data_IF_501550773879
#
_entry.id   IF_501550773879
#
_cell.length_a   1.000
_cell.length_b   1.000
_cell.length_c   1.000
_cell.angle_alpha   90.00
_cell.angle_beta   90.00
_cell.angle_gamma   90.00
#
_symmetry.space_group_name_H-M   'P 1'
#
loop_
_entity.id
_entity.type
_entity.pdbx_description
1 polymer ?
#
# COMPACT_ATOMS: atom_id res chain seq x y z
N UNK A 1 16.11 4.75 32.09
CA UNK A 1 14.78 3.79 32.82
C UNK A 1 15.71 3.15 34.08
N UNK A 2 14.91 4.04 35.23
CA UNK A 2 15.00 4.24 36.68
C UNK A 2 15.33 2.85 36.98
N UNK A 3 16.13 2.58 38.37
CA UNK A 3 16.49 1.41 38.94
C UNK A 3 15.50 0.41 39.39
N UNK A 4 14.35 1.66 40.18
CA UNK A 4 12.99 0.77 40.69
C UNK A 4 12.37 -0.24 39.54
N UNK A 5 12.09 0.45 37.96
CA UNK A 5 11.58 -0.16 37.15
C UNK A 5 11.86 -1.43 36.44
N UNK A 6 13.27 -1.47 36.48
CA UNK A 6 13.70 -3.18 36.66
C UNK A 6 13.73 -4.17 37.67
N UNK A 7 13.59 -3.41 39.00
CA UNK A 7 13.25 -4.44 39.76
C UNK A 7 11.68 -4.84 40.28
N UNK A 8 10.88 -3.85 39.72
CA UNK A 8 9.83 -3.98 40.03
C UNK A 8 9.32 -5.13 38.80
N UNK A 9 9.60 -5.03 38.05
CA UNK A 9 9.67 -6.00 36.16
C UNK A 9 10.01 -7.51 36.63
N UNK A 10 11.55 -7.20 37.49
CA UNK A 10 11.47 -8.90 37.72
C UNK A 10 10.84 -9.72 38.28
N UNK A 11 10.56 -8.47 39.58
CA UNK A 11 9.66 -9.33 40.73
C UNK A 11 7.96 -9.47 40.35
N UNK A 12 7.62 -8.38 39.05
CA UNK A 12 6.46 -9.50 38.43
C UNK A 12 6.57 -10.23 37.81
N UNK A 13 7.21 -10.71 37.18
CA UNK A 13 7.63 -11.78 36.05
C UNK A 13 8.03 -12.82 37.25
N UNK A 14 8.58 -12.51 37.62
CA UNK A 14 8.99 -13.95 39.01
C UNK A 14 7.69 -14.07 39.67
N UNK A 15 7.02 -13.81 39.87
CA UNK A 15 5.76 -13.75 40.86
C UNK A 15 4.58 -14.59 39.27
N UNK A 16 4.86 -14.40 38.19
CA UNK A 16 3.64 -14.62 37.13
C UNK A 16 4.77 -16.61 37.28
N UNK A 17 5.17 -16.39 36.62
CA UNK A 17 6.36 -17.51 36.48
C UNK A 17 6.01 -18.36 37.75
N UNK A 18 5.98 -18.07 39.04
CA UNK A 18 5.62 -18.82 40.00
C UNK A 18 4.05 -19.43 40.44
N UNK A 19 3.73 -18.70 39.33
CA UNK A 19 2.06 -18.50 39.53
C UNK A 19 1.60 -20.00 38.52
N UNK A 20 2.50 -19.63 37.61
CA UNK A 20 2.40 -20.87 36.33
C UNK A 20 2.75 -21.96 36.58
N UNK A 21 4.03 -22.36 37.84
CA UNK A 21 4.25 -23.68 37.97
C UNK A 21 3.09 -24.26 39.26
N UNK A 22 2.81 -23.27 40.43
CA UNK A 22 1.69 -23.50 41.13
C UNK A 22 0.27 -24.22 40.56
N UNK A 23 0.12 -23.33 39.51
CA UNK A 23 -1.04 -23.70 38.87
C UNK A 23 -1.83 -24.82 38.87
N UNK A 24 -1.20 -26.20 38.30
CA UNK A 24 -2.06 -27.61 38.84
C UNK A 24 -2.33 -28.19 40.01
N UNK A 25 -1.64 -27.19 41.12
CA UNK A 25 -1.94 -27.19 42.56
C UNK A 25 -2.92 -26.33 43.03
N UNK A 26 -3.61 -25.33 42.47
CA UNK A 26 -4.33 -24.40 42.85
C UNK A 26 -5.57 -24.80 43.49
N UNK A 27 -6.52 -23.96 43.78
CA UNK A 27 -8.03 -24.02 43.95
C UNK A 27 -8.45 -23.44 43.00
N UNK A 28 -9.73 -23.59 42.70
CA UNK A 28 -10.42 -23.06 41.16
C UNK A 28 -10.78 -21.64 41.66
N UNK A 29 -11.24 -21.19 42.78
CA UNK A 29 -11.85 -19.95 42.86
C UNK A 29 -10.10 -18.59 42.38
N UNK A 30 -9.13 -19.36 42.78
CA UNK A 30 -7.39 -18.61 42.84
C UNK A 30 -7.25 -18.94 41.50
N UNK A 31 -7.67 -20.28 40.48
CA UNK A 31 -7.02 -20.05 39.20
C UNK A 31 -7.67 -19.70 38.27
N UNK A 32 -9.20 -19.08 38.71
CA UNK A 32 -10.39 -17.98 38.00
C UNK A 32 -9.73 -16.75 38.15
N UNK A 33 -9.07 -15.75 39.66
CA UNK A 33 -8.32 -14.58 39.69
C UNK A 33 -7.21 -14.33 39.18
N UNK A 34 -6.40 -15.76 39.03
CA UNK A 34 -5.02 -15.43 38.09
C UNK A 34 -5.56 -15.36 36.48
N UNK A 35 -6.14 -16.62 36.08
CA UNK A 35 -6.35 -16.30 34.62
C UNK A 35 -7.06 -14.88 34.34
N UNK A 36 -8.04 -14.55 35.07
CA UNK A 36 -8.52 -12.99 34.92
C UNK A 36 -7.36 -11.94 34.58
N UNK A 37 -6.30 -11.71 35.85
CA UNK A 37 -5.25 -10.86 35.64
C UNK A 37 -4.63 -11.20 34.23
N UNK A 38 -3.84 -12.02 34.26
CA UNK A 38 -3.18 -12.83 33.43
C UNK A 38 -3.82 -12.13 32.29
N UNK A 39 -5.01 -12.35 31.51
CA UNK A 39 -5.62 -12.31 30.50
C UNK A 39 -5.54 -10.29 30.19
N UNK A 40 -6.03 -9.90 31.46
CA UNK A 40 -5.85 -7.98 31.26
C UNK A 40 -4.14 -7.87 30.88
N UNK A 41 -2.96 -8.85 31.61
CA UNK A 41 -1.91 -8.40 31.42
C UNK A 41 -1.14 -8.74 29.93
N UNK A 42 -1.69 -9.64 29.56
CA UNK A 42 -1.45 -10.17 28.03
C UNK A 42 -2.02 -9.02 26.90
N UNK A 43 -3.23 -8.45 27.30
CA UNK A 43 -3.80 -7.70 26.69
C UNK A 43 -2.83 -6.33 26.09
N UNK A 44 -2.48 -5.57 27.15
CA UNK A 44 -1.66 -4.60 27.00
C UNK A 44 -0.18 -5.08 26.71
N UNK A 45 0.57 -6.24 27.01
CA UNK A 45 1.71 -6.67 26.18
C UNK A 45 1.14 -6.93 24.86
N UNK A 46 0.37 -7.24 24.65
CA UNK A 46 -0.26 -7.48 23.19
C UNK A 46 -0.18 -6.26 22.04
N UNK A 47 -0.82 -4.98 22.90
CA UNK A 47 -0.88 -3.75 22.58
C UNK A 47 0.50 -3.12 22.05
N UNK A 48 1.41 -3.12 23.04
CA UNK A 48 2.59 -2.58 23.20
C UNK A 48 3.66 -3.29 21.78
N UNK A 49 3.87 -5.04 22.35
CA UNK A 49 4.03 -5.27 21.11
C UNK A 49 3.82 -5.08 19.52
N UNK A 50 2.10 -5.26 19.60
CA UNK A 50 1.49 -4.60 18.07
C UNK A 50 2.23 -3.46 17.91
N UNK A 51 2.20 -2.53 18.71
CA UNK A 51 3.08 -1.13 18.30
C UNK A 51 4.10 -0.81 17.79
N UNK A 52 4.59 -1.68 18.67
CA UNK A 52 6.64 -1.73 18.54
C UNK A 52 6.53 -2.80 17.35
N UNK A 53 6.38 -3.51 16.82
CA UNK A 53 6.58 -4.39 15.81
C UNK A 53 6.14 -3.73 14.71
N UNK A 54 5.41 -3.20 14.51
CA UNK A 54 4.74 -1.76 13.74
C UNK A 54 5.92 -0.62 13.33
N UNK A 55 5.96 -0.21 14.59
CA UNK A 55 7.19 1.01 14.66
C UNK A 55 8.32 0.92 14.44
N UNK A 56 9.12 -0.82 14.62
CA UNK A 56 10.22 -1.03 14.29
C UNK A 56 10.47 -1.85 13.54
N UNK A 57 9.53 -2.42 12.47
CA UNK A 57 9.71 -3.29 11.37
C UNK A 57 10.06 -2.47 10.08
N UNK A 58 10.82 -2.53 9.79
CA UNK A 58 11.25 -2.36 8.61
C UNK A 58 10.65 -2.82 7.41
N UNK A 59 10.32 -1.93 6.31
CA UNK A 59 10.81 -0.50 5.58
C UNK A 59 10.52 0.71 6.90
N UNK A 60 10.75 1.68 7.18
CA UNK A 60 10.67 2.71 8.45
C UNK A 60 9.41 3.53 7.85
N UNK A 61 8.47 3.54 8.41
CA UNK A 61 7.43 4.81 8.30
C UNK A 61 8.04 5.48 7.78
N UNK A 62 7.28 6.69 6.70
CA UNK A 62 7.87 7.73 6.10
C UNK A 62 9.58 7.77 5.02
N UNK A 63 9.47 6.73 4.78
CA UNK A 63 11.09 6.31 4.10
C UNK A 63 10.44 6.69 2.63
N UNK A 64 10.96 8.08 1.88
CA UNK A 64 11.01 8.02 0.76
C UNK A 64 11.67 7.47 -0.44
N UNK A 65 13.15 6.63 0.26
CA UNK A 65 13.77 6.03 -0.43
C UNK A 65 13.22 4.69 -1.16
N UNK A 66 13.52 4.90 -2.68
CA UNK A 66 13.41 3.48 -3.93
C UNK A 66 14.30 3.95 -4.83
N UNK A 67 14.51 3.15 -6.01
CA UNK A 67 15.49 3.42 -6.88
C UNK A 67 15.00 4.25 -8.11
N UNK A 68 15.78 5.61 -8.32
CA UNK A 68 15.53 6.77 -9.08
C UNK A 68 16.33 6.03 -9.77
N UNK A 69 16.02 6.14 -11.46
CA UNK A 69 17.05 6.11 -12.53
C UNK A 69 17.81 7.11 -13.01
N UNK A 70 18.92 7.28 -13.46
CA UNK A 70 20.11 8.67 -13.97
C UNK A 70 18.76 9.50 -14.70
N UNK A 71 19.08 10.85 -14.28
CA UNK A 71 18.45 11.73 -15.11
C UNK A 71 17.20 12.36 -14.38
N UNK A 72 16.18 11.27 -13.50
CA UNK A 72 15.12 11.44 -12.73
C UNK A 72 15.66 13.19 -12.20
N UNK A 73 14.29 13.89 -13.18
CA UNK A 73 13.52 14.72 -12.09
C UNK A 73 12.87 15.34 -11.41
N UNK A 74 11.77 14.08 -11.50
CA UNK A 74 11.08 14.14 -10.54
C UNK A 74 10.45 12.63 -10.01
N UNK A 75 10.28 12.13 -8.79
CA UNK A 75 9.87 11.57 -8.50
C UNK A 75 8.66 11.37 -6.98
N UNK A 76 7.91 10.14 -7.36
CA UNK A 76 6.79 10.07 -6.13
C UNK A 76 6.23 8.58 -5.48
N UNK A 77 6.01 8.49 -4.85
CA UNK A 77 5.24 7.05 -3.85
C UNK A 77 4.38 7.93 -3.58
N UNK A 78 2.70 7.16 -3.55
CA UNK A 78 1.36 8.15 -2.88
C UNK A 78 1.49 8.05 -1.42
N UNK A 79 0.32 8.16 -0.57
CA UNK A 79 0.57 8.62 0.38
C UNK A 79 0.08 7.04 1.00
N UNK A 80 -0.66 6.64 0.63
CA UNK A 80 -1.34 4.86 0.59
C UNK A 80 0.02 4.07 1.12
N UNK A 81 1.32 4.19 0.72
CA UNK A 81 2.28 3.76 0.29
C UNK A 81 3.22 3.74 1.22
N UNK A 82 3.34 5.01 1.91
CA UNK A 82 3.98 5.97 2.70
C UNK A 82 4.04 5.96 4.15
N UNK A 83 2.47 6.42 4.19
CA UNK A 83 2.19 6.66 6.15
C UNK A 83 0.52 5.69 6.09
N UNK A 84 0.84 5.82 7.64
CA UNK A 84 -1.27 5.09 7.93
C UNK A 84 -1.49 5.85 7.61
N UNK A 85 -2.78 5.06 7.28
CA UNK A 85 -4.24 5.81 6.73
C UNK A 85 -5.20 6.23 7.67
N UNK A 86 -5.51 6.78 8.45
CA UNK A 86 -6.72 7.21 9.53
C UNK A 86 -7.63 6.19 9.44
N UNK A 87 -8.21 6.22 8.16
CA UNK A 87 -9.31 4.69 7.76
C UNK A 87 -8.27 3.29 7.08
N UNK A 88 -7.78 2.46 8.04
CA UNK A 88 -7.15 1.77 7.04
C UNK A 88 -7.67 0.43 5.65
N UNK A 89 -9.01 0.97 5.47
CA UNK A 89 -9.35 -0.34 4.55
C UNK A 89 -11.07 -0.09 4.90
N UNK A 90 -11.72 -0.53 3.91
CA UNK A 90 -13.26 -0.39 3.74
C UNK A 90 -14.00 -1.76 3.02
N UNK A 91 -15.29 -2.47 3.27
CA UNK A 91 -15.64 -3.19 2.67
C UNK A 91 -17.07 -3.18 1.78
N UNK A 92 -17.29 -4.06 1.00
CA UNK A 92 -18.67 -3.65 0.18
C UNK A 92 -18.13 -2.27 -0.45
N UNK A 93 -16.78 -2.13 -1.21
CA UNK A 93 -16.42 -1.02 -1.91
C UNK A 93 -17.17 -0.28 -2.59
N UNK A 94 -17.99 0.85 -2.45
CA UNK A 94 -18.48 1.37 -3.76
C UNK A 94 -17.69 1.85 -5.03
N UNK A 95 -18.33 2.12 -5.82
CA UNK A 95 -17.60 2.50 -7.45
C UNK A 95 -17.27 4.05 -6.63
N UNK A 96 -16.57 4.51 -7.13
CA UNK A 96 -16.29 6.35 -6.78
C UNK A 96 -15.57 6.08 -5.36
N UNK A 97 -15.04 5.17 -4.73
CA UNK A 97 -14.97 5.43 -3.16
C UNK A 97 -13.53 5.48 -3.09
N UNK A 98 -12.95 6.41 -2.01
CA UNK A 98 -11.64 7.05 -1.74
C UNK A 98 -10.80 6.07 -0.37
N UNK A 99 -9.73 5.66 -0.94
CA UNK A 99 -9.03 4.91 0.05
C UNK A 99 -7.46 6.07 0.70
N UNK A 100 -7.86 6.84 1.55
CA UNK A 100 -7.00 7.88 1.61
C UNK A 100 -7.10 9.14 0.65
N UNK A 101 -6.56 9.99 0.89
CA UNK A 101 -6.66 11.21 -0.21
C UNK A 101 -6.31 11.07 -2.01
N UNK A 102 -5.30 9.97 -2.05
CA UNK A 102 -4.56 9.99 -3.59
C UNK A 102 -5.38 8.45 -4.23
N UNK A 103 -5.94 7.48 -3.77
CA UNK A 103 -6.41 6.56 -4.04
C UNK A 103 -8.23 6.98 -4.36
N UNK A 104 -8.26 6.71 -5.53
CA UNK A 104 -10.05 6.02 -6.01
C UNK A 104 -10.26 4.61 -6.49
N UNK A 105 -11.34 3.85 -6.32
CA UNK A 105 -11.41 2.99 -6.41
C UNK A 105 -12.47 3.29 -7.78
N UNK A 106 -12.56 2.37 -9.04
CA UNK A 106 -13.80 2.44 -9.55
C UNK A 106 -13.94 1.27 -10.60
N UNK A 107 -15.18 0.71 -10.24
CA UNK A 107 -15.85 -0.19 -10.40
C UNK A 107 -17.32 -0.45 -11.00
N UNK A 108 -17.46 -1.25 -12.45
CA UNK A 108 -18.63 -1.01 -12.67
C UNK A 108 -20.12 -2.17 -11.86
N UNK A 109 -19.32 -2.77 -11.12
CA UNK A 109 -20.24 -4.19 -10.62
C UNK A 109 -21.47 -3.57 -10.29
N UNK A 110 -22.69 -4.42 -10.02
CA UNK A 110 -24.14 -4.35 -9.27
C UNK A 110 -24.07 -4.39 -7.88
N UNK A 111 -23.06 -5.57 -7.60
CA UNK A 111 -22.83 -6.29 -6.07
C UNK A 111 -21.37 -5.83 -6.15
N UNK A 112 -21.04 -4.87 -4.97
CA UNK A 112 -19.91 -4.57 -4.72
C UNK A 112 -19.54 -5.91 -3.34
N UNK A 113 -19.19 -6.80 -3.89
CA UNK A 113 -17.74 -8.23 -3.01
C UNK A 113 -16.77 -7.65 -3.13
N UNK A 114 -16.15 -6.70 -3.00
CA UNK A 114 -14.88 -6.27 -2.78
C UNK A 114 -14.66 -5.43 -1.48
N UNK A 115 -13.26 -6.37 -1.08
CA UNK A 115 -12.73 -5.22 -0.09
C UNK A 115 -11.14 -4.67 -0.28
N UNK A 116 -11.03 -3.07 0.48
CA UNK A 116 -9.73 -2.57 -0.21
C UNK A 116 -9.26 -2.64 1.39
N UNK A 117 -7.71 -2.78 1.97
CA UNK A 117 -6.99 -2.55 2.75
C UNK A 117 -5.87 -2.52 2.73
N UNK A 118 -5.11 -0.87 3.90
CA UNK A 118 -3.66 -0.75 3.81
C UNK A 118 -3.48 -2.01 4.34
N UNK A 119 -1.95 -2.58 4.16
CA UNK A 119 -1.46 -3.39 5.01
C UNK A 119 -0.16 -3.21 5.30
N UNK A 120 0.47 -3.25 6.64
CA UNK A 120 1.73 -3.20 6.91
C UNK A 120 2.56 -4.21 6.26
N UNK A 121 3.87 -3.30 5.24
CA UNK A 121 4.49 -4.37 4.94
C UNK A 121 5.97 -4.67 5.89
N UNK A 122 6.30 -6.42 6.01
CA UNK A 122 7.21 -6.73 6.82
C UNK A 122 8.20 -7.72 6.12
N UNK A 123 8.12 -6.99 5.39
CA UNK A 123 9.45 -8.05 4.10
C UNK A 123 10.46 -7.54 4.11
N UNK A 124 11.84 -8.23 4.13
CA UNK A 124 13.22 -7.45 4.24
C UNK A 124 13.15 -6.81 2.99
N UNK A 125 12.67 -7.27 1.72
CA UNK A 125 12.68 -6.60 0.36
C UNK A 125 11.71 -5.40 0.33
N UNK A 126 10.89 -5.20 1.16
CA UNK A 126 10.18 -3.85 0.91
C UNK A 126 10.56 -2.73 1.21
N UNK A 127 10.58 -2.20 0.31
CA UNK A 127 10.94 -0.42 0.53
C UNK A 127 10.04 0.32 1.06
N UNK A 128 8.52 0.06 0.99
CA UNK A 128 7.74 0.63 1.19
C UNK A 128 7.05 0.30 2.06
N UNK A 129 6.92 1.12 3.27
CA UNK A 129 5.66 0.48 4.63
C UNK A 129 4.83 0.24 4.57
N UNK A 130 4.21 0.33 3.66
CA UNK A 130 2.48 -0.15 3.75
C UNK A 130 2.32 -0.28 1.82
N UNK A 131 1.39 -1.80 1.72
CA UNK A 131 0.73 -1.96 0.50
C UNK A 131 -0.90 -1.66 0.49
N UNK A 132 -0.98 -1.69 -0.62
CA UNK A 132 -2.82 -1.83 -1.10
C UNK A 132 -2.96 -3.88 -1.14
N UNK A 133 -3.86 -3.91 -0.36
CA UNK A 133 -4.60 -5.07 -0.43
C UNK A 133 -5.80 -5.23 -1.11
N UNK A 134 -6.52 -5.88 -1.83
CA UNK A 134 -7.83 -5.95 -2.88
C UNK A 134 -8.35 -7.25 -2.69
N UNK A 135 -9.47 -7.66 -2.05
CA UNK A 135 -10.09 -8.45 -1.97
C UNK A 135 -11.56 -8.46 -2.64
N UNK A 136 -11.39 -9.41 -3.66
CA UNK A 136 -12.19 -9.54 -4.77
C UNK A 136 -13.41 -10.92 -4.74
N UNK A 137 -14.69 -11.24 -3.81
CA UNK A 137 -15.54 -12.18 -3.98
C UNK A 137 -15.96 -12.51 -5.38
N UNK A 138 -17.30 -12.53 -5.52
CA UNK A 138 -18.13 -11.99 -6.93
C UNK A 138 -17.77 -10.64 -7.01
N UNK A 139 -17.57 -10.88 -8.90
CA UNK A 139 -17.24 -9.92 -9.52
C UNK A 139 -18.39 -10.07 -10.89
N UNK A 140 -19.23 -9.05 -10.92
CA UNK A 140 -20.22 -9.22 -11.91
C UNK A 140 -20.20 -7.79 -12.55
N UNK A 141 -18.90 -7.37 -12.67
CA UNK A 141 -18.87 -6.00 -13.64
C UNK A 141 -17.76 -6.60 -14.96
N UNK A 142 -17.30 -5.39 -15.79
CA UNK A 142 -16.35 -6.12 -16.32
C UNK A 142 -15.32 -5.14 -16.62
N UNK A 143 -15.25 -4.47 -15.34
CA UNK A 143 -13.96 -3.30 -15.14
C UNK A 143 -14.06 -2.90 -13.45
N UNK A 144 -12.72 -3.22 -13.39
CA UNK A 144 -12.33 -2.87 -11.88
C UNK A 144 -10.37 -1.59 -12.34
N UNK A 145 -10.89 -0.67 -11.73
CA UNK A 145 -9.21 -0.17 -11.48
C UNK A 145 -9.25 0.49 -10.13
N UNK A 146 -7.94 0.77 -9.88
CA UNK A 146 -7.28 1.45 -8.84
C UNK A 146 -6.36 3.08 -9.58
N UNK A 147 -7.15 3.80 -9.09
CA UNK A 147 -6.83 5.62 -9.86
C UNK A 147 -6.03 5.83 -8.75
N UNK A 148 -5.04 7.17 -9.46
CA UNK A 148 -3.87 7.61 -8.60
C UNK A 148 -3.69 8.88 -9.16
N UNK A 149 -4.20 9.96 -8.85
CA UNK A 149 -3.92 11.38 -9.27
C UNK A 149 -2.64 11.95 -9.10
N UNK A 150 -1.79 12.38 -9.86
CA UNK A 150 -0.69 12.69 -9.56
C UNK A 150 -0.70 14.37 -8.84
N UNK A 151 0.19 14.09 -8.41
CA UNK A 151 0.64 15.65 -7.87
C UNK A 151 1.09 16.40 -8.75
N UNK A 152 0.70 17.84 -8.61
CA UNK A 152 0.94 19.33 -9.26
C UNK A 152 2.32 19.13 -9.80
N UNK A 153 3.34 18.82 -8.99
CA UNK A 153 4.60 18.59 -9.63
C UNK A 153 4.93 17.39 -10.43
N UNK A 154 4.08 16.50 -10.89
CA UNK A 154 4.79 15.43 -12.01
C UNK A 154 4.31 16.41 -13.10
N UNK A 155 3.38 17.26 -13.66
CA UNK A 155 2.91 17.55 -14.63
C UNK A 155 3.85 19.20 -14.80
N UNK A 156 4.16 19.86 -13.84
CA UNK A 156 5.10 20.79 -14.26
C UNK A 156 5.45 20.84 -15.08
N UNK A 157 5.96 21.43 -15.90
CA UNK A 157 7.26 21.57 -16.88
C UNK A 157 7.18 20.37 -17.73
N UNK A 158 5.92 19.15 -17.74
CA UNK A 158 5.73 18.26 -18.44
C UNK A 158 6.01 18.36 -19.99
N UNK A 159 7.03 17.56 -20.68
CA UNK A 159 7.09 17.97 -22.10
C UNK A 159 6.67 16.55 -22.84
N UNK A 160 6.98 16.37 -24.39
CA UNK A 160 7.10 14.98 -24.90
C UNK A 160 8.89 14.51 -25.23
N UNK A 161 9.11 15.60 -23.96
CA UNK A 161 10.61 14.50 -23.92
C UNK A 161 11.05 13.75 -23.05
N UNK A 162 9.57 13.56 -22.23
CA UNK A 162 10.18 12.91 -20.72
C UNK A 162 9.52 11.80 -21.07
N UNK A 163 10.18 10.97 -20.14
CA UNK A 163 9.69 9.69 -20.44
C UNK A 163 9.17 9.69 -18.68
N UNK A 164 7.68 8.90 -18.66
CA UNK A 164 6.97 8.81 -17.24
C UNK A 164 7.49 7.10 -16.87
N UNK A 165 8.24 6.88 -15.73
CA UNK A 165 8.34 5.60 -15.20
C UNK A 165 7.17 4.92 -14.05
N UNK A 166 6.46 3.39 -14.06
CA UNK A 166 6.15 3.53 -12.97
C UNK A 166 6.91 2.01 -12.66
N UNK A 167 7.25 2.17 -11.73
CA UNK A 167 7.17 0.52 -10.66
C UNK A 167 6.63 0.29 -9.80
N UNK A 168 6.21 -1.45 -9.86
CA UNK A 168 5.74 -1.77 -8.51
C UNK A 168 6.29 -3.35 -8.20
N UNK A 169 5.59 -3.31 -7.00
CA UNK A 169 5.73 -4.76 -6.64
C UNK A 169 4.11 -5.11 -6.16
N UNK A 170 4.20 -5.76 -7.07
CA UNK A 170 2.56 -6.69 -7.27
C UNK A 170 2.59 -8.45 -6.59
N UNK A 171 1.57 -8.94 -5.82
CA UNK A 171 1.43 -10.30 -5.53
C UNK A 171 0.25 -11.17 -5.93
N UNK A 172 0.03 -11.66 -6.23
CA UNK A 172 -1.25 -12.27 -7.29
C UNK A 172 -1.71 -13.49 -6.73
N UNK A 173 -2.57 -14.19 -5.97
CA UNK A 173 -3.38 -15.24 -5.88
C UNK A 173 -2.75 -16.33 -6.80
N UNK A 174 -3.78 -15.26 -7.97
CA UNK A 174 -3.83 -16.23 -9.61
C UNK A 174 -3.28 -15.01 -10.59
N UNK A 175 -3.27 -16.17 -11.84
CA UNK A 175 -2.74 -15.32 -12.76
C UNK A 175 -4.07 -13.96 -12.77
N UNK A 176 -3.46 -12.98 -13.19
CA UNK A 176 -4.95 -12.05 -13.92
C UNK A 176 -3.63 -11.00 -14.78
N UNK A 177 -4.19 -9.94 -15.30
CA UNK A 177 -3.91 -9.13 -16.41
C UNK A 177 -3.96 -7.96 -15.75
N UNK A 178 -2.50 -7.10 -15.58
CA UNK A 178 -3.33 -5.97 -15.25
C UNK A 178 -2.77 -4.84 -16.19
N UNK A 179 -3.02 -3.65 -16.40
CA UNK A 179 -2.98 -2.52 -17.56
C UNK A 179 -2.68 -1.06 -16.41
N UNK A 180 -1.72 -0.72 -17.18
CA UNK A 180 -1.61 0.68 -16.40
C UNK A 180 -1.94 1.42 -17.70
N UNK A 181 -2.89 2.97 -17.04
CA UNK A 181 -3.02 3.68 -18.62
C UNK A 181 -2.63 5.13 -17.54
N UNK A 182 -1.97 5.35 -18.48
CA UNK A 182 -1.39 6.86 -18.20
C UNK A 182 -2.44 7.60 -18.42
N UNK A 183 -2.91 8.95 -17.99
CA UNK A 183 -3.97 9.72 -18.23
C UNK A 183 -3.15 10.93 -18.39
N UNK A 184 -3.28 12.13 -19.32
CA UNK A 184 -2.96 13.49 -19.05
C UNK A 184 -3.95 14.70 -19.99
N UNK A 185 -4.84 15.39 -19.47
CA UNK A 185 -5.32 15.87 -18.96
C UNK A 185 -4.98 17.34 -19.91
N UNK A 186 -5.04 17.68 -20.91
CA UNK A 186 -4.30 18.81 -21.64
C UNK A 186 -5.51 20.06 -21.89
N UNK A 187 -5.99 21.35 -21.50
CA UNK A 187 -7.06 22.21 -21.90
C UNK A 187 -8.53 21.03 -22.40
N UNK A 188 -9.12 20.99 -23.50
CA UNK A 188 -10.29 20.09 -23.37
C UNK A 188 -10.16 18.39 -23.90
N UNK A 189 -8.90 18.05 -24.27
CA UNK A 189 -8.20 16.91 -24.91
C UNK A 189 -7.75 16.11 -23.35
N UNK A 190 -7.83 14.66 -23.55
CA UNK A 190 -6.70 13.64 -22.43
C UNK A 190 -6.14 13.01 -23.43
N UNK A 191 -4.95 12.84 -23.37
CA UNK A 191 -4.09 12.28 -23.54
C UNK A 191 -4.34 10.53 -22.83
N UNK A 192 -4.39 9.41 -23.37
CA UNK A 192 -4.18 8.25 -22.66
C UNK A 192 -3.43 7.16 -23.48
N UNK A 193 -1.99 6.26 -23.05
CA UNK A 193 -1.46 6.02 -23.22
C UNK A 193 -1.25 4.76 -22.14
N UNK A 194 -1.62 3.31 -22.61
CA UNK A 194 -1.51 2.09 -22.29
C UNK A 194 -0.41 1.18 -22.03
N UNK A 195 -0.15 0.53 -21.15
CA UNK A 195 0.63 -0.51 -21.17
C UNK A 195 0.36 -1.50 -19.91
N UNK A 196 0.47 -2.67 -20.78
CA UNK A 196 0.45 -4.02 -19.94
C UNK A 196 1.87 -4.20 -18.69
N UNK A 197 1.06 -5.24 -17.31
CA UNK A 197 2.51 -5.08 -16.73
C UNK A 197 3.14 -6.26 -16.91
N UNK A 198 4.47 -6.04 -17.23
CA UNK A 198 5.33 -7.53 -17.37
C UNK A 198 5.16 -8.39 -15.41
N UNK A 199 4.06 -8.21 -15.44
CA UNK A 199 4.38 -9.64 -14.08
C UNK A 199 5.23 -11.01 -14.37
N UNK A 200 5.80 -11.30 -14.81
CA UNK A 200 6.98 -12.40 -15.32
C UNK A 200 8.42 -11.86 -15.29
N UNK A 201 8.46 -10.59 -14.90
CA UNK A 201 9.50 -9.54 -15.24
C UNK A 201 10.26 -9.96 -13.38
N UNK A 202 11.44 -9.93 -13.37
CA UNK A 202 12.27 -9.67 -12.26
C UNK A 202 11.36 -8.07 -11.35
N UNK A 203 11.75 -7.48 -12.17
CA UNK A 203 11.46 -6.18 -11.87
C UNK A 203 10.08 -5.66 -13.07
N UNK A 204 8.86 -5.44 -12.16
CA UNK A 204 7.93 -5.30 -12.36
C UNK A 204 7.90 -3.46 -12.83
N UNK A 205 7.69 -2.97 -14.51
CA UNK A 205 8.00 -1.70 -14.46
C UNK A 205 7.69 -1.53 -15.82
N UNK A 206 7.13 -0.58 -16.26
CA UNK A 206 6.28 -0.08 -17.59
C UNK A 206 6.80 1.61 -17.64
N UNK A 207 7.21 2.10 -18.65
CA UNK A 207 7.90 3.38 -19.48
C UNK A 207 6.37 3.53 -20.24
N UNK A 208 6.42 5.04 -20.19
CA UNK A 208 5.49 6.08 -20.81
C UNK A 208 6.11 7.05 -21.90
N UNK A 209 6.72 6.69 -23.08
CA UNK A 209 7.54 8.01 -23.63
C UNK A 209 6.06 8.42 -24.40
N UNK A 210 6.80 9.96 -24.04
CA UNK A 210 5.61 10.95 -24.25
C UNK A 210 5.93 11.39 -25.74
N UNK A 211 6.60 11.18 -26.62
CA UNK A 211 7.40 11.79 -27.97
C UNK A 211 6.33 11.69 -29.14
N UNK A 212 5.42 10.55 -29.25
CA UNK A 212 4.56 10.51 -29.83
C UNK A 212 3.04 10.86 -29.29
N UNK A 213 3.49 11.43 -28.66
CA UNK A 213 1.97 11.75 -27.70
C UNK A 213 1.14 13.11 -28.39
N UNK A 214 -0.09 13.32 -29.01
CA UNK A 214 -0.68 14.46 -28.97
C UNK A 214 -0.78 15.15 -28.03
N UNK A 215 -0.34 15.56 -26.96
CA UNK A 215 -0.06 16.28 -25.87
C UNK A 215 -0.15 17.69 -26.11
N UNK A 216 -0.97 18.83 -25.46
CA UNK A 216 -0.40 19.77 -25.43
C UNK A 216 0.69 20.46 -24.63
N UNK A 217 1.58 20.68 -24.45
CA UNK A 217 2.97 21.19 -23.54
C UNK A 217 2.45 22.48 -23.08
N UNK A 218 1.44 23.29 -23.72
CA UNK A 218 1.52 24.41 -23.28
C UNK A 218 -0.01 24.45 -21.94
N UNK A 219 -0.59 23.36 -21.79
CA UNK A 219 -2.00 23.39 -21.56
C UNK A 219 -1.99 21.86 -20.23
N UNK A 220 -1.23 21.46 -19.95
CA UNK A 220 -0.68 20.54 -19.56
C UNK A 220 -1.60 20.77 -17.96
N UNK A 221 -2.74 20.18 -17.63
CA UNK A 221 -3.21 21.02 -16.47
C UNK A 221 -3.27 19.98 -15.22
N UNK A 222 -3.60 18.44 -15.51
CA UNK A 222 -3.45 16.80 -14.62
C UNK A 222 -2.72 15.85 -15.00
N UNK A 223 -2.31 15.26 -14.63
CA UNK A 223 -2.63 13.46 -14.73
C UNK A 223 -2.91 12.73 -13.53
N UNK A 224 -3.15 11.40 -14.04
CA UNK A 224 -3.46 10.69 -13.14
C UNK A 224 -3.24 9.01 -14.11
N UNK A 225 -2.80 7.87 -13.06
CA UNK A 225 -2.74 6.44 -13.54
C UNK A 225 -3.75 5.77 -13.14
N UNK A 226 -4.72 4.86 -14.03
CA UNK A 226 -5.36 3.85 -13.76
C UNK A 226 -4.94 2.65 -13.62
N UNK A 227 -5.11 2.01 -12.80
CA UNK A 227 -4.62 0.14 -12.94
C UNK A 227 -5.40 -0.65 -12.91
N UNK A 228 -5.84 -1.21 -14.15
CA UNK A 228 -6.85 -1.41 -14.46
C UNK A 228 -6.59 -3.37 -14.23
N UNK A 229 -7.75 -3.82 -13.68
CA UNK A 229 -7.12 -5.80 -13.72
C UNK A 229 -8.45 -5.96 -14.29
N UNK A 230 -8.18 -6.91 -15.50
CA UNK A 230 -9.03 -8.24 -15.64
C UNK A 230 -9.18 -9.23 -15.09
N UNK A 231 -10.62 -9.36 -15.08
CA UNK A 231 -10.98 -10.53 -14.44
C UNK A 231 -10.97 -10.61 -13.29
N UNK A 232 -10.88 -10.06 -12.06
CA UNK A 232 -10.79 -9.91 -11.13
C UNK A 232 -11.66 -10.94 -9.95
N UNK A 233 -12.06 -11.63 -10.22
CA UNK A 233 -13.21 -12.39 -9.56
C UNK A 233 -12.47 -13.12 -8.75
N UNK A 234 -12.63 -13.49 -7.67
CA UNK A 234 -12.28 -14.90 -6.69
C UNK A 234 -10.93 -14.66 -6.84
N UNK A 235 -10.14 -13.79 -6.45
CA UNK A 235 -8.87 -13.46 -6.26
C UNK A 235 -8.63 -12.30 -5.09
N UNK A 236 -7.09 -12.24 -4.50
CA UNK A 236 -6.80 -11.50 -3.82
C UNK A 236 -5.33 -11.08 -4.67
N UNK A 237 -5.14 -9.90 -4.51
CA UNK A 237 -4.05 -9.05 -5.14
C UNK A 237 -3.68 -8.04 -4.08
N UNK A 238 -2.31 -7.97 -4.06
CA UNK A 238 -1.48 -7.18 -3.20
C UNK A 238 -0.44 -6.31 -4.27
N UNK A 239 -0.72 -4.56 -3.89
CA UNK A 239 0.36 -3.74 -4.54
C UNK A 239 1.06 -3.22 -3.51
N UNK A 240 2.50 -4.04 -2.97
CA UNK A 240 3.15 -3.89 -2.16
C UNK A 240 3.98 -2.60 -1.91
N UNK A 241 4.26 -2.17 -3.00
CA UNK A 241 4.38 -0.88 -3.58
C UNK A 241 4.50 0.04 -5.17
N UNK A 242 4.36 0.87 -5.05
CA UNK A 242 3.94 1.72 -6.40
C UNK A 242 4.73 3.44 -6.19
N UNK A 243 5.62 3.36 -7.35
CA UNK A 243 6.24 4.24 -7.33
C UNK A 243 6.11 4.79 -9.12
N UNK A 244 6.57 6.34 -9.13
CA UNK A 244 6.63 6.83 -10.26
C UNK A 244 8.10 7.90 -10.19
N UNK A 245 8.32 7.88 -11.59
CA UNK A 245 9.64 8.86 -11.50
C UNK A 245 8.99 9.54 -13.24
N UNK A 246 10.17 10.64 -13.64
CA UNK A 246 9.56 11.39 -14.54
C UNK A 246 11.37 11.87 -15.27
N UNK A 247 11.60 11.50 -15.99
CA UNK A 247 12.82 11.98 -16.92
C UNK A 247 12.89 12.30 -17.64
N UNK A 248 13.83 13.53 -18.11
CA UNK A 248 14.10 13.89 -20.03
C UNK A 248 14.68 12.69 -20.69
N UNK A 249 14.09 12.64 -21.93
CA UNK A 249 14.45 11.05 -22.51
C UNK A 249 15.97 11.42 -23.24
N UNK A 250 16.94 10.87 -22.83
CA UNK A 250 18.65 10.83 -23.29
C UNK A 250 18.08 11.15 -25.37
N UNK A 251 19.15 12.55 -25.25
CA UNK A 251 19.36 13.32 -26.43
C UNK A 251 20.14 11.63 -27.23
N UNK A 252 19.56 11.46 -28.78
CA UNK A 252 20.14 10.76 -30.01
C UNK A 252 21.18 11.54 -30.35
#
# INVERSE_FOLDING_TARGET
MKLLDVLTHRHSLRKWRQTARNAPMMGLAELRRARARARKLMYSLNEVISISDNRLALPMIGSNSFSRPHGTDWAWRPELWREPLPVPGMASVRSKSMLGREVTLFHDCARSELCLRQLRNSREADLAPYGLRMDVFAFDGSFLSVVLDFPQQAVNGLTKRHLLRMDTIVELEKPLEIFARLNIKHGPNTEQIVRELPLNAEEIMVEFDLAYSNLNEKRVERAWIDLIFENPQMSQLVLRDVTFSRRPRAAL
#
